data_IF_684723140925
#
_entry.id   IF_684723140925
#
_cell.length_a   1.000
_cell.length_b   1.000
_cell.length_c   1.000
_cell.angle_alpha   90.00
_cell.angle_beta   90.00
_cell.angle_gamma   90.00
#
_symmetry.space_group_name_H-M   'P 1'
#
loop_
_entity.id
_entity.type
_entity.pdbx_description
1 polymer ?
#
# COMPACT_ATOMS: atom_id res chain seq x y z
N UNK A 1 41.20 11.66 -3.41
CA UNK A 1 41.50 10.74 -4.55
C UNK A 1 40.23 9.66 -3.79
N UNK A 2 39.74 9.93 -5.19
CA UNK A 2 38.36 8.56 -5.21
C UNK A 2 39.20 7.41 -4.99
N UNK A 3 38.85 6.72 -3.96
CA UNK A 3 39.00 5.23 -3.84
C UNK A 3 37.64 4.37 -4.24
N UNK A 4 38.18 3.52 -4.95
CA UNK A 4 36.88 2.86 -5.65
C UNK A 4 36.35 1.51 -4.68
N UNK A 5 35.07 1.72 -4.49
CA UNK A 5 34.58 0.45 -2.69
C UNK A 5 35.30 -0.92 -3.14
N UNK A 6 35.49 -1.17 -2.08
CA UNK A 6 35.79 -2.73 -2.05
C UNK A 6 35.56 -3.76 -2.88
N UNK A 7 35.78 -4.65 -4.07
CA UNK A 7 35.14 -5.91 -4.05
C UNK A 7 35.42 -7.07 -3.31
N UNK A 8 34.61 -7.94 -3.13
CA UNK A 8 34.78 -8.82 -2.02
C UNK A 8 34.89 -10.22 -3.04
N UNK A 9 35.73 -11.14 -3.08
CA UNK A 9 36.09 -12.17 -3.70
C UNK A 9 35.73 -13.37 -2.98
N UNK A 10 34.83 -14.67 -3.53
CA UNK A 10 34.36 -15.41 -2.97
C UNK A 10 35.38 -16.38 -1.76
N UNK A 11 36.41 -15.79 -1.46
CA UNK A 11 37.78 -16.84 -0.66
C UNK A 11 38.02 -15.75 0.39
N UNK A 12 37.05 -14.42 0.46
CA UNK A 12 37.31 -14.00 1.43
C UNK A 12 36.01 -14.05 2.78
N UNK A 13 36.49 -13.59 4.27
CA UNK A 13 35.11 -13.98 5.11
C UNK A 13 34.00 -13.39 4.80
N UNK A 14 32.82 -13.74 5.20
CA UNK A 14 31.76 -12.96 4.54
C UNK A 14 31.64 -11.43 5.21
N UNK A 15 31.47 -10.14 4.41
CA UNK A 15 31.54 -8.51 5.25
C UNK A 15 30.54 -8.77 6.05
N UNK A 16 31.09 -8.10 7.06
CA UNK A 16 30.16 -7.25 8.15
C UNK A 16 29.51 -6.68 8.03
N UNK A 17 28.30 -6.09 8.63
CA UNK A 17 27.21 -5.61 8.63
C UNK A 17 27.59 -3.91 8.41
N UNK A 18 28.27 -3.60 9.33
CA UNK A 18 29.39 -2.26 9.30
C UNK A 18 29.65 -1.82 7.79
N UNK A 19 30.74 -3.06 7.54
CA UNK A 19 31.67 -3.39 6.20
C UNK A 19 30.40 -3.41 4.75
N UNK A 20 29.71 -3.93 4.72
CA UNK A 20 28.41 -3.76 3.35
C UNK A 20 27.47 -2.24 4.32
N UNK A 21 27.24 -1.44 5.28
CA UNK A 21 26.72 -0.18 5.20
C UNK A 21 27.52 0.69 5.09
N UNK A 22 28.66 0.59 5.61
CA UNK A 22 30.12 1.88 4.86
C UNK A 22 30.18 1.50 3.48
N UNK A 23 30.15 0.43 2.77
CA UNK A 23 29.98 0.40 1.39
C UNK A 23 28.86 1.27 0.87
N UNK A 24 27.33 1.16 1.23
CA UNK A 24 26.42 1.75 0.56
C UNK A 24 26.21 2.70 1.29
N UNK A 25 27.28 3.63 2.13
CA UNK A 25 26.72 5.12 2.06
C UNK A 25 28.06 5.47 1.24
N UNK A 26 29.51 5.00 1.24
CA UNK A 26 30.13 5.55 -0.57
C UNK A 26 29.04 5.88 -1.54
N UNK A 27 28.38 4.50 -1.78
CA UNK A 27 27.37 4.64 -2.98
C UNK A 27 26.81 5.28 -3.78
N UNK A 28 25.88 5.97 -1.98
CA UNK A 28 25.19 6.92 -2.23
C UNK A 28 25.87 8.46 -2.50
N UNK A 29 27.12 8.81 -1.81
CA UNK A 29 27.42 9.87 -1.96
C UNK A 29 26.88 11.02 -1.37
N UNK A 30 27.26 11.79 -1.42
CA UNK A 30 27.04 13.43 -1.25
C UNK A 30 25.38 13.94 -1.03
N UNK A 31 24.69 13.85 -2.51
CA UNK A 31 23.20 13.51 -2.46
C UNK A 31 22.22 13.01 -1.81
N UNK A 32 22.24 12.70 -0.61
CA UNK A 32 21.37 11.76 -0.04
C UNK A 32 19.67 11.82 -0.56
N UNK A 33 19.14 11.10 -0.70
CA UNK A 33 17.78 10.97 -0.92
C UNK A 33 17.35 9.90 -1.18
N UNK A 34 15.59 9.27 -0.77
CA UNK A 34 15.07 8.27 -0.59
C UNK A 34 15.75 7.73 -1.68
N UNK A 35 15.80 7.80 -3.15
CA UNK A 35 15.83 7.35 -4.26
C UNK A 35 17.20 6.85 -4.62
N UNK A 36 18.30 8.01 -4.47
CA UNK A 36 19.57 7.75 -4.55
C UNK A 36 20.30 6.74 -3.24
N UNK A 37 19.32 6.44 -2.32
CA UNK A 37 19.56 5.28 -1.44
C UNK A 37 19.56 4.13 -1.93
N UNK A 38 18.00 3.94 -2.57
CA UNK A 38 17.05 2.64 -3.11
C UNK A 38 18.30 2.31 -4.33
N UNK A 39 18.71 3.12 -4.96
CA UNK A 39 19.52 3.42 -6.05
C UNK A 39 20.74 2.43 -6.29
N UNK A 40 21.59 3.00 -4.75
CA UNK A 40 22.90 2.72 -4.27
C UNK A 40 22.87 0.70 -3.69
N UNK A 41 21.30 0.28 -3.54
CA UNK A 41 21.36 -0.57 -2.70
C UNK A 41 21.41 -1.55 -3.60
N UNK A 42 20.55 -1.44 -4.54
CA UNK A 42 20.18 -2.24 -6.36
C UNK A 42 21.94 -2.66 -7.08
N UNK A 43 22.89 -1.63 -6.45
CA UNK A 43 24.37 -2.27 -6.69
C UNK A 43 25.03 -3.24 -5.48
N UNK A 44 24.27 -3.33 -4.82
CA UNK A 44 24.72 -4.54 -3.86
C UNK A 44 24.47 -6.05 -4.01
N UNK A 45 25.24 -6.64 -3.60
CA UNK A 45 24.93 -8.40 -3.86
C UNK A 45 23.55 -8.85 -3.54
N UNK A 46 23.40 -9.77 -3.58
CA UNK A 46 21.96 -10.89 -2.50
C UNK A 46 22.38 -10.98 -1.59
N UNK A 47 23.73 -11.65 -0.98
CA UNK A 47 24.44 -11.75 -0.16
C UNK A 47 24.64 -10.68 0.93
N UNK A 48 25.22 -9.52 0.14
CA UNK A 48 24.97 -8.28 1.10
C UNK A 48 23.98 -7.81 1.41
N UNK A 49 22.84 -7.76 0.91
CA UNK A 49 21.64 -7.18 1.43
C UNK A 49 20.92 -8.33 2.34
N UNK A 50 20.55 -9.40 2.14
CA UNK A 50 20.74 -10.53 3.02
C UNK A 50 21.95 -9.96 4.67
N UNK A 51 22.90 -9.45 4.46
CA UNK A 51 23.57 -8.88 5.26
C UNK A 51 22.59 -7.62 6.17
N UNK A 52 22.07 -7.11 5.54
CA UNK A 52 21.62 -6.07 6.19
C UNK A 52 19.87 -5.41 6.77
N UNK A 53 19.38 -7.02 5.93
CA UNK A 53 18.38 -7.54 6.54
C UNK A 53 18.63 -8.40 7.67
N UNK A 54 19.30 -9.08 8.50
CA UNK A 54 19.58 -10.03 9.37
C UNK A 54 20.05 -9.25 10.15
N UNK A 55 20.90 -7.79 9.73
CA UNK A 55 21.57 -7.12 10.88
C UNK A 55 20.81 -5.94 11.10
N UNK A 56 19.52 -6.02 10.57
CA UNK A 56 18.21 -4.55 10.46
C UNK A 56 17.90 -4.31 12.39
N UNK A 57 17.85 -5.70 12.73
CA UNK A 57 17.23 -5.78 14.35
C UNK A 57 17.92 -5.52 15.38
N UNK A 58 19.60 -5.29 14.99
CA UNK A 58 20.23 -4.94 15.83
C UNK A 58 21.06 -3.90 15.70
N UNK A 59 20.92 -2.68 14.43
CA UNK A 59 21.41 -1.80 14.07
C UNK A 59 20.72 -0.42 13.82
N UNK A 60 19.95 -0.12 15.15
CA UNK A 60 18.83 0.94 14.76
C UNK A 60 19.89 2.11 14.62
N UNK A 61 18.94 2.99 13.95
CA UNK A 61 19.40 3.98 13.36
C UNK A 61 19.03 5.56 14.64
N UNK A 62 18.25 5.61 15.02
CA UNK A 62 17.84 6.66 15.99
C UNK A 62 17.89 6.32 17.35
N UNK A 63 18.97 7.41 17.69
CA UNK A 63 19.33 7.05 19.81
C UNK A 63 19.24 8.13 20.35
N UNK A 64 18.20 9.56 19.69
CA UNK A 64 17.95 10.59 20.77
C UNK A 64 16.81 11.02 20.30
N UNK A 65 15.81 11.76 20.94
CA UNK A 65 14.53 12.31 20.96
C UNK A 65 14.33 13.44 19.70
N UNK A 66 15.43 14.19 19.67
CA UNK A 66 15.74 14.94 18.35
C UNK A 66 15.85 14.17 17.13
N UNK A 67 16.48 13.10 16.87
CA UNK A 67 16.37 12.40 15.84
C UNK A 67 14.73 12.04 15.69
N UNK A 68 14.38 11.35 16.60
CA UNK A 68 12.34 10.54 16.49
C UNK A 68 12.27 12.01 15.90
N UNK A 69 12.04 13.15 16.36
CA UNK A 69 11.31 14.44 16.06
C UNK A 69 11.39 14.72 14.82
N UNK A 70 13.11 14.89 14.27
CA UNK A 70 13.63 15.02 12.74
C UNK A 70 13.08 13.71 11.82
N UNK A 71 13.02 12.80 12.57
CA UNK A 71 12.46 11.20 11.29
C UNK A 71 10.66 11.98 11.03
N UNK A 72 9.93 12.47 12.29
CA UNK A 72 8.80 12.28 11.85
C UNK A 72 8.50 13.24 10.70
N UNK A 73 9.42 14.83 10.70
CA UNK A 73 9.23 15.65 9.63
C UNK A 73 10.09 15.23 8.54
N UNK A 74 11.18 13.84 8.64
CA UNK A 74 11.44 13.69 7.25
C UNK A 74 10.83 13.06 6.64
N UNK A 75 10.13 11.58 7.32
CA UNK A 75 9.03 11.39 6.50
C UNK A 75 7.49 11.58 6.41
N UNK A 76 7.63 13.04 7.15
CA UNK A 76 6.36 13.89 6.61
C UNK A 76 6.41 14.95 5.24
N UNK A 77 8.12 15.07 4.99
CA UNK A 77 8.27 15.90 4.09
C UNK A 77 8.46 15.24 2.90
N UNK A 78 9.20 13.89 2.90
CA UNK A 78 8.96 12.81 1.79
C UNK A 78 7.97 12.70 1.38
N UNK A 79 6.59 12.06 2.29
CA UNK A 79 5.40 11.92 1.65
C UNK A 79 4.59 12.86 0.81
N UNK A 80 4.92 14.25 1.20
CA UNK A 80 4.42 15.37 0.88
C UNK A 80 4.96 16.13 -0.42
N UNK A 81 6.06 15.54 -1.00
CA UNK A 81 7.11 16.30 -1.68
C UNK A 81 6.65 16.09 -3.45
N UNK A 82 6.75 16.48 -4.34
CA UNK A 82 6.49 16.13 -5.50
C UNK A 82 6.75 14.84 -5.94
N UNK A 83 7.63 14.05 -5.61
CA UNK A 83 8.19 12.53 -5.82
C UNK A 83 7.23 11.75 -5.42
N UNK A 84 6.80 11.99 -3.85
CA UNK A 84 6.00 11.41 -2.75
C UNK A 84 4.39 11.34 -3.60
N UNK A 85 3.65 12.91 -4.30
CA UNK A 85 3.13 12.56 -4.39
C UNK A 85 2.69 11.72 -6.53
N UNK A 86 3.73 12.11 -6.54
CA UNK A 86 3.60 10.91 -7.81
C UNK A 86 3.72 9.70 -8.02
N UNK A 87 4.26 9.25 -6.53
CA UNK A 87 4.68 7.72 -6.38
C UNK A 87 3.22 6.86 -5.71
N UNK A 88 2.52 8.38 -5.07
CA UNK A 88 1.01 8.28 -4.61
C UNK A 88 -0.02 7.74 -5.83
N UNK A 89 0.24 8.74 -6.96
CA UNK A 89 -0.23 8.99 -8.00
C UNK A 89 -0.13 7.87 -9.04
N UNK A 90 0.93 7.01 -8.89
CA UNK A 90 1.74 5.79 -9.09
C UNK A 90 1.03 4.59 -8.78
N UNK A 91 1.10 4.72 -7.16
CA UNK A 91 0.51 3.30 -6.19
C UNK A 91 -1.38 4.11 -7.18
N UNK A 92 -2.16 4.99 -7.31
CA UNK A 92 -3.87 4.80 -7.59
C UNK A 92 -3.88 4.53 -9.13
N UNK A 93 -2.98 4.64 -9.93
CA UNK A 93 -2.98 4.33 -11.46
C UNK A 93 -3.06 2.47 -11.18
N UNK A 94 -1.95 1.94 -10.73
CA UNK A 94 -1.82 0.46 -10.29
C UNK A 94 -3.17 0.20 -10.14
N UNK A 95 -3.58 0.24 -8.78
CA UNK A 95 -4.86 0.03 -8.53
C UNK A 95 -6.26 0.15 -9.39
N UNK A 96 -6.36 1.42 -10.02
CA UNK A 96 -7.07 1.69 -11.19
C UNK A 96 -6.59 0.32 -12.29
N UNK A 97 -5.17 -0.17 -12.65
CA UNK A 97 -5.11 -1.39 -13.37
C UNK A 97 -5.59 -2.24 -12.92
N UNK A 98 -5.26 -3.03 -11.71
CA UNK A 98 -6.15 -4.43 -10.98
C UNK A 98 -7.64 -3.91 -11.41
N UNK A 99 -8.22 -3.00 -11.63
CA UNK A 99 -10.10 -2.69 -11.51
C UNK A 99 -10.06 -3.17 -13.19
N UNK A 100 -9.29 -2.66 -14.15
CA UNK A 100 -9.57 -3.28 -15.02
C UNK A 100 -8.94 -4.39 -16.07
N UNK A 101 -8.11 -5.02 -15.34
CA UNK A 101 -7.73 -6.67 -14.67
C UNK A 101 -8.72 -7.40 -14.92
N UNK A 102 -9.46 -7.01 -13.76
CA UNK A 102 -10.68 -7.95 -13.08
C UNK A 102 -11.89 -7.74 -14.35
N UNK A 103 -11.89 -6.38 -14.39
CA UNK A 103 -12.59 -6.27 -15.99
C UNK A 103 -12.79 -7.39 -16.67
N UNK A 104 -11.59 -7.78 -17.13
CA UNK A 104 -10.93 -8.30 -18.49
C UNK A 104 -11.07 -9.56 -17.85
N UNK A 105 -11.20 -9.91 -16.89
CA UNK A 105 -11.00 -11.48 -16.07
C UNK A 105 -12.47 -11.69 -16.51
N UNK A 106 -13.51 -10.97 -15.52
CA UNK A 106 -14.93 -11.29 -15.91
C UNK A 106 -15.28 -11.37 -17.35
N UNK A 107 -15.28 -10.22 -18.58
CA UNK A 107 -15.18 -10.93 -19.69
C UNK A 107 -15.00 -11.82 -20.13
N UNK A 108 -13.53 -12.39 -19.92
CA UNK A 108 -13.08 -14.02 -20.74
C UNK A 108 -13.94 -15.13 -19.95
N UNK A 109 -14.19 -14.81 -18.25
CA UNK A 109 -15.40 -15.74 -17.81
C UNK A 109 -16.30 -16.04 -18.19
N UNK A 110 -17.04 -14.87 -18.77
CA UNK A 110 -18.24 -14.84 -19.02
C UNK A 110 -18.29 -15.76 -20.37
N UNK A 111 -17.59 -15.26 -21.77
CA UNK A 111 -17.90 -16.32 -22.94
C UNK A 111 -17.51 -17.70 -22.63
N UNK A 112 -16.60 -18.11 -21.53
CA UNK A 112 -16.26 -19.26 -21.43
C UNK A 112 -17.51 -20.08 -21.11
N UNK A 113 -17.82 -19.54 -19.87
CA UNK A 113 -19.09 -20.29 -19.15
C UNK A 113 -20.52 -19.88 -19.93
N UNK A 114 -20.50 -19.32 -20.64
CA UNK A 114 -21.72 -19.33 -21.71
C UNK A 114 -21.59 -20.26 -22.81
N UNK A 115 -20.27 -20.58 -23.07
CA UNK A 115 -20.49 -21.50 -24.18
C UNK A 115 -20.41 -23.03 -23.60
N UNK A 116 -19.89 -23.24 -21.99
CA UNK A 116 -20.24 -23.83 -21.17
C UNK A 116 -21.39 -24.49 -21.10
N UNK A 117 -22.51 -23.37 -20.78
CA UNK A 117 -23.79 -23.45 -20.41
C UNK A 117 -24.91 -23.96 -21.79
N UNK A 118 -24.41 -23.68 -23.05
CA UNK A 118 -24.90 -23.95 -24.24
C UNK A 118 -24.25 -24.95 -24.20
N UNK A 119 -23.29 -25.69 -24.11
CA UNK A 119 -23.47 -27.47 -23.89
C UNK A 119 -24.02 -28.60 -23.44
N UNK A 120 -23.93 -28.12 -21.70
CA UNK A 120 -24.04 -29.14 -20.67
C UNK A 120 -25.48 -28.24 -20.02
N UNK A 121 -25.99 -27.12 -20.50
CA UNK A 121 -27.19 -26.80 -19.57
C UNK A 121 -26.95 -26.61 -18.56
N UNK A 122 -25.65 -26.31 -17.74
CA UNK A 122 -25.49 -25.87 -16.40
C UNK A 122 -26.05 -24.71 -15.64
N UNK A 123 -26.57 -23.41 -16.55
CA UNK A 123 -26.97 -22.34 -15.74
C UNK A 123 -25.93 -21.42 -15.46
N UNK A 124 -24.82 -21.64 -15.21
CA UNK A 124 -23.75 -20.94 -14.49
C UNK A 124 -23.87 -19.09 -15.10
N UNK A 125 -24.35 -18.90 -16.69
CA UNK A 125 -23.95 -17.97 -17.27
C UNK A 125 -24.98 -16.21 -16.50
N UNK A 126 -26.30 -16.71 -16.28
CA UNK A 126 -26.73 -15.70 -15.52
C UNK A 126 -26.02 -15.11 -14.03
N UNK A 127 -25.44 -16.36 -13.51
CA UNK A 127 -25.02 -16.35 -12.29
C UNK A 127 -23.28 -15.21 -12.41
N UNK A 128 -22.59 -15.87 -13.11
CA UNK A 128 -21.55 -14.82 -13.17
C UNK A 128 -22.05 -13.50 -13.55
N UNK A 129 -22.87 -13.09 -14.82
CA UNK A 129 -23.07 -11.82 -15.09
C UNK A 129 -23.77 -11.14 -13.91
N UNK A 130 -24.55 -11.59 -13.00
CA UNK A 130 -24.82 -10.83 -11.63
C UNK A 130 -23.67 -10.46 -10.66
N UNK A 131 -22.68 -10.96 -10.32
CA UNK A 131 -21.51 -11.15 -10.11
C UNK A 131 -20.46 -9.87 -10.43
N UNK A 132 -20.62 -9.72 -12.00
CA UNK A 132 -19.88 -9.04 -13.04
C UNK A 132 -20.59 -7.76 -12.38
N UNK A 133 -21.76 -7.26 -12.29
CA UNK A 133 -22.62 -5.94 -12.07
C UNK A 133 -23.03 -5.54 -11.09
N UNK A 134 -22.47 -6.53 -10.11
CA UNK A 134 -22.58 -5.52 -8.76
C UNK A 134 -21.12 -5.83 -8.43
N UNK A 135 -20.30 -5.85 -9.05
CA UNK A 135 -18.58 -5.71 -8.81
C UNK A 135 -18.76 -4.03 -9.76
N UNK A 136 -19.05 -3.84 -10.63
CA UNK A 136 -19.27 -2.31 -11.54
C UNK A 136 -19.66 -1.82 -10.65
N UNK A 137 -21.45 -2.58 -10.29
CA UNK A 137 -21.88 -1.37 -9.27
C UNK A 137 -20.79 -0.77 -7.77
N UNK A 138 -20.17 -1.55 -7.51
CA UNK A 138 -18.67 -1.39 -6.34
C UNK A 138 -17.82 -0.80 -6.94
N UNK A 139 -17.39 -0.79 -8.00
CA UNK A 139 -16.12 0.40 -8.68
C UNK A 139 -16.91 1.53 -9.12
N UNK A 140 -18.13 1.72 -9.62
CA UNK A 140 -18.98 2.95 -9.51
C UNK A 140 -18.73 3.91 -8.05
N UNK A 141 -19.17 3.12 -7.42
CA UNK A 141 -19.29 3.73 -5.68
C UNK A 141 -17.97 4.01 -5.02
N UNK A 142 -17.02 3.21 -5.66
CA UNK A 142 -15.50 3.52 -5.02
C UNK A 142 -14.87 4.31 -5.77
N UNK A 143 -14.90 4.57 -7.02
CA UNK A 143 -14.71 5.53 -7.57
C UNK A 143 -15.02 7.31 -7.49
N UNK A 144 -16.82 7.64 -7.27
CA UNK A 144 -17.45 8.31 -6.43
C UNK A 144 -16.41 8.81 -5.16
N UNK A 145 -16.84 7.51 -4.35
CA UNK A 145 -16.10 8.29 -2.95
C UNK A 145 -14.90 8.56 -2.84
N UNK A 146 -13.65 7.59 -3.99
CA UNK A 146 -12.04 8.36 -4.08
C UNK A 146 -12.40 10.09 -4.04
N UNK A 147 -12.94 10.47 -4.84
CA UNK A 147 -13.23 11.72 -5.41
C UNK A 147 -13.27 12.80 -4.53
N UNK A 148 -14.38 12.25 -3.94
CA UNK A 148 -15.10 12.74 -2.89
C UNK A 148 -14.02 13.11 -1.49
N UNK A 149 -13.47 11.63 -1.26
CA UNK A 149 -12.80 11.45 0.18
C UNK A 149 -11.42 12.57 -0.53
N UNK A 150 -11.17 12.65 -1.65
CA UNK A 150 -9.61 13.45 -2.05
C UNK A 150 -9.97 15.07 -1.82
N UNK A 151 -11.08 15.51 -2.52
CA UNK A 151 -11.27 16.97 -2.30
C UNK A 151 -11.58 17.15 -0.17
N UNK A 152 -11.95 16.32 0.04
CA UNK A 152 -12.26 16.44 1.75
C UNK A 152 -10.77 16.52 2.42
N UNK A 153 -9.64 15.57 1.57
CA UNK A 153 -8.37 15.21 2.33
C UNK A 153 -7.18 16.51 2.10
N UNK A 154 -7.53 16.91 0.88
CA UNK A 154 -7.07 18.06 0.44
C UNK A 154 -7.08 19.28 1.21
N UNK A 155 -8.60 19.75 1.15
CA UNK A 155 -8.95 20.98 1.78
C UNK A 155 -8.50 20.91 3.95
N UNK A 156 -8.40 19.95 4.01
CA UNK A 156 -8.20 19.63 5.37
C UNK A 156 -6.70 20.28 5.86
N UNK A 157 -5.83 20.50 4.93
CA UNK A 157 -4.41 20.37 4.85
C UNK A 157 -4.02 22.07 4.40
N UNK A 158 -4.79 22.16 2.86
CA UNK A 158 -4.48 23.37 2.83
C UNK A 158 -5.40 24.56 3.46
N UNK A 159 -6.78 24.23 4.48
CA UNK A 159 -7.50 24.89 4.85
C UNK A 159 -7.58 25.13 6.02
N UNK A 160 -8.33 24.04 6.46
CA UNK A 160 -9.19 23.91 7.70
C UNK A 160 -7.57 23.87 8.74
N UNK A 161 -6.51 23.72 8.81
CA UNK A 161 -5.47 23.72 10.13
C UNK A 161 -5.27 24.85 9.78
N UNK A 162 -4.86 25.87 8.49
CA UNK A 162 -4.45 27.12 9.02
C UNK A 162 -5.21 27.85 9.63
N UNK A 163 -7.16 27.74 9.24
CA UNK A 163 -7.50 28.54 9.83
C UNK A 163 -8.10 28.01 11.31
N UNK A 164 -7.20 26.83 11.65
CA UNK A 164 -7.53 26.50 13.42
C UNK A 164 -6.32 27.16 14.19
N UNK A 165 -5.16 27.01 13.01
CA UNK A 165 -4.26 27.75 13.80
C UNK A 165 -4.14 28.96 13.86
N UNK A 166 -4.89 29.97 13.19
CA UNK A 166 -4.96 31.32 13.00
C UNK A 166 -5.68 32.08 14.78
N UNK A 167 -4.65 32.85 15.32
CA UNK A 167 -4.91 33.11 16.20
C UNK A 167 -5.82 34.19 15.99
N UNK A 168 -5.48 34.89 14.96
CA UNK A 168 -6.60 36.48 14.61
C UNK A 168 -8.07 36.06 14.40
N UNK A 169 -8.26 34.90 13.99
CA UNK A 169 -9.66 34.07 14.25
C UNK A 169 -10.38 34.14 15.64
N UNK A 170 -11.37 34.37 16.11
CA UNK A 170 -12.21 34.01 16.95
C UNK A 170 -12.54 32.49 17.30
N UNK A 171 -11.92 32.08 18.61
CA UNK A 171 -11.86 30.59 18.65
C UNK A 171 -13.25 29.78 18.11
N UNK A 172 -14.55 30.60 18.53
CA UNK A 172 -15.68 30.00 18.20
C UNK A 172 -15.74 29.76 16.34
N UNK A 173 -15.09 30.98 15.63
CA UNK A 173 -14.97 30.54 14.26
C UNK A 173 -14.42 29.08 13.92
N UNK A 174 -13.42 29.32 14.63
CA UNK A 174 -12.53 28.03 13.83
C UNK A 174 -13.19 26.92 14.12
N UNK A 175 -14.09 26.52 15.38
CA UNK A 175 -14.38 25.49 16.04
C UNK A 175 -15.47 25.14 15.24
N UNK A 176 -16.67 26.29 14.75
CA UNK A 176 -17.53 25.80 13.74
C UNK A 176 -17.21 25.50 12.08
N UNK A 177 -16.09 25.91 12.39
CA UNK A 177 -15.57 25.54 10.53
C UNK A 177 -14.97 23.93 10.70
N UNK A 178 -14.28 23.92 12.02
CA UNK A 178 -13.90 22.60 12.20
C UNK A 178 -14.95 21.38 12.20
N UNK A 179 -16.00 21.91 13.33
CA UNK A 179 -17.20 21.01 13.23
C UNK A 179 -18.07 20.83 11.80
N UNK A 180 -18.13 21.55 10.95
CA UNK A 180 -18.68 21.26 9.81
C UNK A 180 -17.79 20.47 8.78
N UNK A 181 -16.58 20.80 8.94
CA UNK A 181 -15.90 20.03 8.40
C UNK A 181 -15.93 18.24 8.82
N UNK A 182 -16.04 18.13 9.83
CA UNK A 182 -15.79 16.50 10.87
C UNK A 182 -17.35 16.62 10.42
N UNK A 183 -18.47 17.06 10.48
CA UNK A 183 -19.74 16.33 10.06
C UNK A 183 -19.86 15.99 8.33
N UNK A 184 -19.49 16.76 7.42
CA UNK A 184 -19.02 16.20 6.15
C UNK A 184 -18.59 14.89 6.06
N UNK A 185 -17.04 15.06 6.54
CA UNK A 185 -16.50 13.67 6.66
C UNK A 185 -16.95 12.64 7.68
N UNK A 186 -17.83 12.66 8.41
CA UNK A 186 -18.53 11.36 8.84
C UNK A 186 -19.73 11.42 8.09
N UNK A 187 -20.03 12.06 7.31
CA UNK A 187 -20.90 11.14 6.27
C UNK A 187 -20.37 10.37 5.41
N UNK A 188 -19.55 10.42 4.91
CA UNK A 188 -18.56 9.13 4.02
C UNK A 188 -18.71 8.06 4.79
N UNK A 189 -18.84 7.62 6.13
CA UNK A 189 -18.78 6.49 6.67
C UNK A 189 -19.87 5.23 6.60
N UNK A 190 -20.80 5.94 5.98
CA UNK A 190 -21.87 5.08 5.34
C UNK A 190 -21.74 4.44 3.96
N UNK A 191 -21.59 5.50 3.33
CA UNK A 191 -20.15 5.13 1.64
C UNK A 191 -19.64 4.09 1.79
N UNK A 192 -18.28 4.32 2.48
CA UNK A 192 -17.40 3.59 3.09
C UNK A 192 -18.16 2.38 3.23
N UNK A 193 -18.67 2.14 4.47
CA UNK A 193 -19.29 1.04 4.72
C UNK A 193 -19.94 0.32 3.57
N UNK A 194 -20.93 0.63 2.81
CA UNK A 194 -21.34 0.08 1.58
C UNK A 194 -20.84 -0.34 0.63
N UNK A 195 -19.75 0.27 0.26
CA UNK A 195 -18.59 -0.59 -0.86
C UNK A 195 -17.93 -1.30 -0.12
N UNK A 196 -17.51 -1.63 0.79
CA UNK A 196 -16.62 -2.55 1.87
C UNK A 196 -17.91 -3.88 1.71
N UNK A 197 -18.92 -4.01 2.50
CA UNK A 197 -19.80 -4.34 2.26
C UNK A 197 -20.30 -4.98 0.71
N UNK A 198 -20.74 -3.99 -0.04
CA UNK A 198 -20.87 -4.56 -1.51
C UNK A 198 -19.86 -5.09 -1.94
N UNK A 199 -18.63 -4.90 -2.02
CA UNK A 199 -17.20 -5.87 -2.21
C UNK A 199 -17.13 -7.48 -1.45
N UNK A 200 -17.52 -7.45 -0.17
CA UNK A 200 -17.33 -8.56 0.64
C UNK A 200 -18.79 -9.19 0.01
N UNK A 201 -19.45 -8.64 -0.21
CA UNK A 201 -20.97 -9.27 -1.14
C UNK A 201 -20.75 -10.01 -2.39
N UNK A 202 -20.01 -9.55 -3.02
CA UNK A 202 -18.62 -9.99 -4.37
C UNK A 202 -18.33 -11.12 -4.52
N UNK A 203 -17.57 -10.93 -3.27
CA UNK A 203 -16.33 -12.01 -2.64
C UNK A 203 -16.96 -12.85 -2.66
N UNK A 204 -18.02 -12.91 -1.26
CA UNK A 204 -18.19 -14.04 -0.86
C UNK A 204 -19.35 -14.68 -2.13
N UNK A 205 -20.14 -14.26 -3.27
CA UNK A 205 -21.30 -14.22 -4.31
C UNK A 205 -20.11 -15.27 -5.39
N UNK A 206 -18.96 -14.96 -5.84
CA UNK A 206 -17.73 -15.40 -6.20
C UNK A 206 -17.22 -16.95 -5.91
N UNK A 207 -17.14 -16.43 -4.52
CA UNK A 207 -16.55 -17.91 -3.76
C UNK A 207 -17.23 -19.19 -3.83
N UNK A 208 -18.79 -18.77 -3.53
CA UNK A 208 -19.60 -19.45 -3.96
C UNK A 208 -20.04 -20.04 -5.07
N UNK A 209 -20.06 -19.06 -6.38
CA UNK A 209 -19.96 -19.33 -7.16
C UNK A 209 -19.15 -20.53 -8.24
N UNK A 210 -17.48 -20.09 -7.98
CA UNK A 210 -16.59 -20.96 -8.00
C UNK A 210 -16.27 -22.19 -7.14
N UNK A 211 -16.96 -22.08 -5.74
CA UNK A 211 -16.88 -23.63 -5.42
C UNK A 211 -18.65 -24.40 -6.04
N UNK A 212 -19.42 -24.09 -6.60
CA UNK A 212 -20.47 -24.27 -7.31
C UNK A 212 -19.88 -25.18 -8.30
N UNK A 213 -19.44 -24.31 -9.01
CA UNK A 213 -18.61 -24.19 -10.54
C UNK A 213 -17.33 -25.43 -10.39
N UNK A 214 -16.51 -25.67 -9.56
CA UNK A 214 -15.56 -26.79 -9.12
C UNK A 214 -16.19 -27.53 -9.24
N UNK A 215 -16.96 -27.80 -8.04
CA UNK A 215 -18.24 -29.42 -7.85
C UNK A 215 -18.06 -29.85 -9.13
N UNK A 216 -19.14 -29.20 -9.84
CA UNK A 216 -19.98 -29.27 -11.33
C UNK A 216 -19.05 -30.21 -12.05
N UNK A 217 -17.51 -29.34 -12.22
CA UNK A 217 -16.53 -29.35 -13.09
C UNK A 217 -15.89 -31.02 -12.63
N UNK A 218 -15.59 -30.93 -11.01
CA UNK A 218 -14.76 -32.03 -10.60
C UNK A 218 -15.54 -33.24 -10.51
N UNK A 219 -17.00 -33.37 -10.72
CA UNK A 219 -17.77 -34.19 -11.01
C UNK A 219 -17.79 -34.86 -12.65
N UNK A 220 -16.86 -34.35 -13.35
CA UNK A 220 -16.87 -34.19 -14.77
C UNK A 220 -15.05 -34.91 -15.09
N UNK A 221 -14.43 -34.93 -14.38
CA UNK A 221 -12.74 -35.05 -14.57
C UNK A 221 -12.04 -35.90 -13.58
N UNK A 222 -11.77 -36.97 -13.44
CA UNK A 222 -10.91 -37.95 -12.77
C UNK A 222 -9.52 -37.43 -13.08
N UNK A 223 -8.32 -37.00 -12.26
CA UNK A 223 -7.14 -36.42 -11.47
C UNK A 223 -6.65 -35.84 -12.54
N UNK A 224 -5.26 -35.17 -12.34
CA UNK A 224 -4.28 -34.66 -12.22
C UNK A 224 -3.91 -33.07 -11.39
N UNK A 225 -3.24 -33.73 -10.76
CA UNK A 225 -2.93 -32.27 -9.63
C UNK A 225 -1.99 -31.64 -8.80
N UNK A 226 -0.84 -32.24 -9.49
CA UNK A 226 0.53 -32.25 -9.01
C UNK A 226 1.85 -31.24 -9.20
N UNK A 227 1.83 -30.90 -10.50
CA UNK A 227 2.35 -29.09 -11.14
C UNK A 227 2.07 -28.20 -10.91
N UNK A 228 0.60 -27.96 -10.41
CA UNK A 228 0.04 -26.69 -9.92
C UNK A 228 0.68 -26.44 -8.52
N UNK A 229 0.49 -27.28 -7.08
CA UNK A 229 0.62 -27.17 -5.65
C UNK A 229 2.11 -26.97 -5.88
N UNK A 230 2.52 -27.21 -6.82
CA UNK A 230 4.48 -27.06 -6.55
C UNK A 230 4.53 -25.24 -6.76
N UNK A 231 3.54 -24.84 -7.96
CA UNK A 231 3.90 -22.90 -8.01
C UNK A 231 3.02 -21.95 -7.07
N UNK A 232 2.11 -22.77 -6.62
CA UNK A 232 1.45 -22.63 -5.21
C UNK A 232 1.66 -22.43 -3.80
N UNK A 233 2.72 -23.36 -3.88
CA UNK A 233 3.56 -23.62 -2.23
C UNK A 233 4.63 -22.45 -2.59
N UNK A 234 5.51 -22.24 -3.73
CA UNK A 234 6.23 -21.38 -3.63
C UNK A 234 6.01 -19.92 -3.92
N UNK A 235 4.84 -19.74 -4.33
CA UNK A 235 4.18 -18.32 -4.00
C UNK A 235 3.87 -17.90 -2.50
N UNK A 236 2.89 -19.18 -2.14
CA UNK A 236 3.16 -18.94 0.09
C UNK A 236 4.11 -18.85 0.61
N UNK A 237 5.25 -18.92 0.38
CA UNK A 237 6.37 -18.97 0.81
C UNK A 237 7.06 -17.87 0.68
N UNK A 238 6.75 -16.85 -0.85
CA UNK A 238 7.32 -15.92 -1.22
C UNK A 238 5.96 -14.87 -0.65
N UNK A 239 4.83 -15.22 -0.41
CA UNK A 239 4.08 -14.20 1.11
C UNK A 239 4.28 -14.09 2.23
N UNK A 240 4.98 -15.51 2.60
CA UNK A 240 5.53 -15.37 4.14
C UNK A 240 6.72 -14.59 4.29
N UNK A 241 7.62 -14.75 3.28
CA UNK A 241 8.78 -13.96 3.37
C UNK A 241 8.42 -12.02 3.37
N UNK A 242 7.69 -12.07 1.97
CA UNK A 242 6.96 -10.52 2.25
C UNK A 242 6.36 -10.05 3.69
N UNK A 243 5.48 -10.73 3.85
CA UNK A 243 5.17 -10.34 5.50
C UNK A 243 6.11 -10.38 6.80
N UNK A 244 7.45 -11.05 6.13
CA UNK A 244 8.14 -10.52 7.49
C UNK A 244 9.07 -9.85 7.38
N UNK A 245 9.03 -9.14 5.76
CA UNK A 245 10.11 -8.02 5.71
C UNK A 245 9.32 -6.77 6.26
N UNK A 246 7.30 -6.67 5.24
CA UNK A 246 6.91 -6.02 6.10
C UNK A 246 6.85 -5.58 7.78
N UNK A 247 6.91 -6.58 8.28
CA UNK A 247 6.85 -6.77 9.68
C UNK A 247 7.65 -6.48 10.04
N UNK A 248 8.80 -6.92 10.18
CA UNK A 248 10.26 -5.72 10.52
C UNK A 248 10.41 -4.26 10.21
N UNK A 249 9.79 -4.22 9.12
CA UNK A 249 9.68 -2.72 8.87
C UNK A 249 8.68 -1.64 9.52
N UNK A 250 7.56 -2.44 10.25
CA UNK A 250 6.46 -2.14 10.96
C UNK A 250 6.96 -2.14 12.56
N UNK A 251 8.24 -2.55 12.77
CA UNK A 251 8.37 -3.03 14.45
C UNK A 251 9.47 -1.85 14.24
N UNK A 252 10.42 -0.95 13.01
CA UNK A 252 10.80 0.28 13.54
C UNK A 252 10.03 0.87 13.53
N UNK A 253 8.76 1.41 13.08
CA UNK A 253 8.07 2.53 13.87
C UNK A 253 7.70 2.31 15.50
N UNK A 254 7.28 1.09 15.97
CA UNK A 254 6.54 0.93 16.93
C UNK A 254 8.00 1.03 18.16
N UNK A 255 9.64 0.94 17.92
CA UNK A 255 10.32 1.12 19.08
C UNK A 255 10.45 2.56 18.89
N UNK A 256 10.49 3.33 17.89
CA UNK A 256 11.21 4.94 17.87
C UNK A 256 10.35 5.74 18.64
N UNK A 257 8.86 5.11 19.15
CA UNK A 257 7.89 6.36 19.54
C UNK A 257 6.75 6.73 18.72
N UNK A 258 6.30 5.66 17.60
CA UNK A 258 5.05 6.17 16.78
C UNK A 258 3.82 6.61 17.74
N UNK A 259 3.50 7.28 18.27
CA UNK A 259 2.43 8.09 18.58
C UNK A 259 3.07 9.05 17.82
N UNK A 260 2.92 8.96 16.52
CA UNK A 260 2.99 10.34 15.53
C UNK A 260 1.83 9.34 14.39
N UNK A 261 0.86 10.09 14.92
CA UNK A 261 -0.55 9.51 14.17
C UNK A 261 -0.16 10.41 12.63
N UNK A 262 0.57 10.46 12.19
CA UNK A 262 1.10 11.22 10.89
C UNK A 262 1.24 10.35 10.15
N UNK A 263 2.48 9.03 10.31
CA UNK A 263 2.95 8.79 9.42
C UNK A 263 2.60 7.42 9.68
N UNK A 264 2.75 6.69 10.57
CA UNK A 264 2.63 4.90 10.89
C UNK A 264 1.18 4.65 10.51
N UNK A 265 0.17 5.76 10.01
CA UNK A 265 -0.90 4.66 9.27
C UNK A 265 -0.77 4.81 8.02
N UNK A 266 0.01 5.78 7.07
CA UNK A 266 0.18 5.64 5.69
C UNK A 266 1.28 4.79 5.29
N UNK A 267 2.31 4.40 5.69
CA UNK A 267 3.02 3.05 5.51
C UNK A 267 2.30 1.58 5.99
N UNK A 268 1.33 1.54 6.87
CA UNK A 268 0.46 0.64 6.95
C UNK A 268 -0.73 0.30 5.96
N UNK A 269 -1.43 1.62 5.22
CA UNK A 269 -1.93 1.89 4.05
C UNK A 269 -1.20 1.40 2.94
N UNK A 270 0.24 2.18 2.64
CA UNK A 270 0.68 1.94 1.47
C UNK A 270 2.14 0.84 1.89
N UNK A 271 2.03 -0.38 2.25
CA UNK A 271 3.31 -0.97 1.92
C UNK A 271 4.54 -0.86 1.30
N UNK A 272 3.97 -0.93 -0.06
CA UNK A 272 4.63 -0.63 -1.20
C UNK A 272 6.03 1.01 -1.16
N UNK A 273 5.19 1.71 -0.85
CA UNK A 273 5.60 3.02 -0.12
C UNK A 273 6.72 2.84 0.95
N UNK A 274 5.57 2.44 1.77
CA UNK A 274 6.82 2.40 3.06
C UNK A 274 8.27 2.52 3.31
N UNK A 275 9.19 1.63 2.56
CA UNK A 275 10.66 1.65 2.42
C UNK A 275 10.95 3.22 2.05
N UNK A 276 10.58 3.43 0.95
CA UNK A 276 10.22 5.27 0.61
C UNK A 276 10.69 6.69 1.84
N UNK A 277 9.24 5.97 2.11
CA UNK A 277 9.29 7.11 3.18
C UNK A 277 9.75 7.17 4.25
N UNK A 278 9.99 5.72 5.11
CA UNK A 278 10.79 5.72 6.02
C UNK A 278 12.49 5.81 5.80
N UNK A 279 13.04 5.78 4.37
CA UNK A 279 14.32 6.84 4.53
C UNK A 279 14.19 7.78 4.10
N UNK A 280 12.98 8.99 4.07
CA UNK A 280 12.82 10.24 4.01
C UNK A 280 13.29 10.60 5.22
N UNK A 281 12.42 10.29 6.43
CA UNK A 281 13.04 10.22 7.97
C UNK A 281 14.49 9.84 8.25
N UNK A 282 14.79 9.15 7.65
CA UNK A 282 16.04 8.34 8.35
C UNK A 282 17.26 9.46 8.01
N UNK A 283 16.50 10.00 7.03
CA UNK A 283 17.79 10.97 6.32
C UNK A 283 17.48 12.67 6.56
N UNK A 284 16.35 12.48 6.59
CA UNK A 284 17.01 13.88 7.97
C UNK A 284 16.76 13.94 8.91
N UNK A 285 17.00 12.93 9.98
CA UNK A 285 17.39 12.31 10.88
C UNK A 285 18.96 12.05 11.01
N UNK A 286 19.78 12.55 10.05
CA UNK A 286 20.59 12.31 9.92
C UNK A 286 21.33 11.25 10.18
N UNK A 287 20.54 9.99 10.45
CA UNK A 287 20.70 8.58 10.92
C UNK A 287 21.05 7.68 9.93
N UNK A 288 21.69 6.45 10.32
CA UNK A 288 22.29 5.44 9.03
C UNK A 288 21.28 4.58 8.82
N UNK A 289 20.31 4.80 7.05
CA UNK A 289 20.50 4.03 6.31
C UNK A 289 20.02 2.90 5.58
N UNK A 290 21.36 2.15 5.95
CA UNK A 290 21.43 0.65 6.23
C UNK A 290 20.27 -0.41 5.94
N UNK A 291 20.12 -0.41 7.04
CA UNK A 291 18.88 -1.29 7.64
C UNK A 291 18.13 -1.50 7.01
N UNK A 292 17.19 0.27 6.73
CA UNK A 292 15.96 0.33 5.96
C UNK A 292 16.14 -0.07 4.07
N UNK A 293 17.24 0.44 4.15
CA UNK A 293 17.68 0.07 2.48
C UNK A 293 17.84 -1.21 2.66
N UNK A 294 18.25 -2.22 3.27
CA UNK A 294 18.68 -3.49 3.20
C UNK A 294 17.12 -4.21 3.15
N UNK A 295 16.21 -3.91 4.02
CA UNK A 295 14.58 -4.18 4.16
C UNK A 295 13.84 -3.95 2.76
N UNK A 296 14.15 -2.88 1.80
CA UNK A 296 13.88 -1.90 0.62
C UNK A 296 13.93 -3.15 -0.15
N UNK A 297 14.85 -3.42 -0.32
CA UNK A 297 15.41 -4.11 -1.06
C UNK A 297 14.74 -5.89 -1.03
N UNK A 298 14.93 -6.02 -0.08
CA UNK A 298 14.52 -7.79 0.28
C UNK A 298 12.91 -7.20 -0.33
N UNK A 299 12.34 -6.62 0.03
CA UNK A 299 10.93 -6.38 -0.10
C UNK A 299 10.36 -6.09 -2.07
N UNK A 300 11.09 -5.24 -2.71
CA UNK A 300 11.33 -5.27 -4.46
C UNK A 300 11.79 -6.39 -4.60
N UNK A 301 12.86 -6.76 -4.23
CA UNK A 301 13.59 -8.55 -5.05
C UNK A 301 12.33 -9.65 -4.55
N UNK A 302 11.46 -9.73 -3.33
CA UNK A 302 10.52 -10.85 -3.23
C UNK A 302 9.06 -10.00 -4.40
N UNK A 303 8.57 -9.14 -4.54
CA UNK A 303 7.47 -8.72 -4.96
C UNK A 303 7.81 -8.96 -6.73
N UNK A 304 9.20 -9.26 -6.75
CA UNK A 304 9.37 -9.35 -8.26
C UNK A 304 9.37 -10.95 -8.74
N UNK A 305 9.80 -11.42 -7.96
CA UNK A 305 9.90 -12.93 -7.63
C UNK A 305 7.68 -13.68 -7.88
N UNK A 306 7.67 -13.08 -7.33
CA UNK A 306 5.96 -13.24 -7.03
C UNK A 306 5.41 -12.78 -8.40
N UNK A 307 5.78 -11.88 -8.72
CA UNK A 307 5.38 -11.30 -10.31
C UNK A 307 5.61 -12.33 -11.39
N UNK A 308 6.98 -12.58 -11.46
CA UNK A 308 7.69 -13.75 -12.61
C UNK A 308 7.23 -15.04 -12.36
N UNK A 309 6.52 -15.28 -11.15
CA UNK A 309 6.10 -16.66 -11.06
C UNK A 309 4.44 -16.76 -11.25
N UNK A 310 3.95 -15.62 -10.70
CA UNK A 310 2.48 -15.55 -11.65
C UNK A 310 2.17 -15.56 -12.98
N UNK A 311 3.21 -14.65 -14.04
CA UNK A 311 3.60 -15.00 -15.25
C UNK A 311 3.84 -16.45 -15.84
N UNK A 312 5.00 -16.98 -14.96
CA UNK A 312 5.13 -18.29 -15.33
C UNK A 312 3.78 -19.43 -15.16
N UNK A 313 3.16 -19.28 -14.33
CA UNK A 313 1.74 -19.71 -13.77
C UNK A 313 0.51 -19.48 -15.48
N UNK A 314 0.25 -18.21 -16.24
CA UNK A 314 0.06 -18.12 -17.04
C UNK A 314 0.42 -18.49 -17.79
N UNK A 315 1.86 -18.87 -18.32
CA UNK A 315 2.28 -19.10 -19.54
C UNK A 315 2.36 -21.02 -19.51
N UNK A 316 2.08 -21.49 -18.45
CA UNK A 316 1.96 -23.05 -17.84
C UNK A 316 0.20 -23.17 -18.16
N UNK A 317 -0.44 -22.57 -18.25
CA UNK A 317 -2.13 -22.57 -18.31
C UNK A 317 -2.31 -23.20 -19.84
N UNK A 318 -1.21 -22.23 -20.75
CA UNK A 318 -1.56 -21.93 -22.02
C UNK A 318 -2.30 -23.13 -22.90
N UNK A 319 -2.00 -24.40 -22.25
CA UNK A 319 -2.64 -26.03 -23.04
C UNK A 319 -3.54 -26.91 -22.87
N UNK A 320 -4.23 -26.76 -21.29
CA UNK A 320 -5.04 -27.65 -21.08
C UNK A 320 -6.41 -27.47 -21.15
N UNK A 321 -7.25 -28.13 -21.81
CA UNK A 321 -8.47 -27.87 -21.70
C UNK A 321 -9.90 -27.26 -21.25
N UNK A 322 -10.60 -26.60 -22.09
CA UNK A 322 -11.18 -25.92 -22.03
C UNK A 322 -12.46 -25.74 -20.47
N UNK A 323 -12.45 -26.85 -19.86
CA UNK A 323 -13.37 -26.77 -18.81
C UNK A 323 -12.26 -26.55 -17.40
N UNK A 324 -10.98 -27.07 -17.54
CA UNK A 324 -9.87 -27.40 -16.45
C UNK A 324 -9.40 -25.95 -16.35
N UNK A 325 -9.26 -25.20 -17.82
CA UNK A 325 -9.02 -23.47 -17.44
C UNK A 325 -9.33 -22.59 -16.86
N UNK A 326 -10.91 -23.25 -17.32
CA UNK A 326 -11.91 -21.96 -16.79
C UNK A 326 -11.79 -22.19 -15.07
N UNK A 327 -11.75 -23.41 -14.47
CA UNK A 327 -12.07 -24.01 -13.28
C UNK A 327 -10.36 -22.31 -12.57
N UNK A 328 -9.27 -23.34 -12.81
CA UNK A 328 -8.43 -22.88 -12.56
C UNK A 328 -7.94 -21.62 -12.63
N UNK A 329 -8.66 -20.90 -13.49
CA UNK A 329 -8.74 -19.20 -13.98
C UNK A 329 -9.90 -18.48 -13.22
N UNK A 330 -11.05 -19.19 -12.88
CA UNK A 330 -12.30 -18.75 -11.75
C UNK A 330 -10.90 -19.14 -10.10
N UNK A 331 -10.66 -19.77 -9.93
CA UNK A 331 -9.84 -19.87 -8.47
C UNK A 331 -8.97 -19.23 -8.18
N UNK A 332 -7.68 -18.84 -9.52
CA UNK A 332 -7.01 -17.56 -9.56
C UNK A 332 -7.36 -16.54 -9.39
N UNK A 333 -8.37 -15.93 -10.15
CA UNK A 333 -9.26 -14.65 -10.15
C UNK A 333 -9.59 -14.50 -8.62
N UNK A 334 -10.25 -15.07 -8.49
CA UNK A 334 -10.45 -15.50 -6.76
C UNK A 334 -9.41 -15.01 -5.50
N UNK A 335 -8.48 -15.93 -5.80
CA UNK A 335 -7.42 -15.44 -5.06
C UNK A 335 -6.49 -14.11 -5.22
N UNK A 336 -6.09 -13.77 -6.27
CA UNK A 336 -5.57 -12.82 -6.67
C UNK A 336 -5.86 -11.72 -6.99
N UNK A 337 -6.43 -11.60 -8.08
CA UNK A 337 -7.09 -10.26 -8.50
C UNK A 337 -8.08 -10.01 -7.10
N UNK A 338 -9.03 -10.09 -7.14
CA UNK A 338 -9.80 -9.77 -5.96
C UNK A 338 -9.39 -9.52 -4.63
N UNK A 339 -8.41 -10.42 -4.41
CA UNK A 339 -7.49 -9.68 -3.18
C UNK A 339 -6.62 -8.43 -3.13
N UNK A 340 -6.06 -8.49 -4.35
CA UNK A 340 -5.66 -7.07 -4.65
C UNK A 340 -6.28 -5.93 -5.08
N UNK A 341 -8.02 -6.11 -5.30
CA UNK A 341 -8.90 -5.26 -5.02
C UNK A 341 -9.71 -5.01 -3.66
N UNK A 342 -9.72 -5.70 -2.99
CA UNK A 342 -9.57 -5.78 -1.52
C UNK A 342 -8.80 -4.72 -1.04
N UNK A 343 -7.73 -4.78 -1.08
CA UNK A 343 -6.44 -3.90 -0.61
C UNK A 343 -6.67 -2.92 -1.24
N UNK A 344 -6.78 -2.34 -2.12
CA UNK A 344 -7.53 -0.83 -3.06
C UNK A 344 -8.99 -0.63 -2.15
N UNK A 345 -9.47 -0.84 -1.95
CA UNK A 345 -10.78 -1.19 -1.39
C UNK A 345 -10.60 -0.69 -0.21
N UNK A 346 -10.12 -1.29 0.81
CA UNK A 346 -9.43 -1.13 2.32
C UNK A 346 -8.51 0.30 1.99
N UNK A 347 -7.59 0.83 1.64
CA UNK A 347 -6.72 1.96 1.62
C UNK A 347 -7.82 3.18 1.14
N UNK A 348 -8.85 3.28 0.16
CA UNK A 348 -10.07 3.77 -0.41
C UNK A 348 -10.39 4.17 0.82
N UNK A 349 -11.46 3.24 1.43
CA UNK A 349 -12.51 3.23 2.90
C UNK A 349 -11.85 3.49 4.25
N UNK A 350 -10.49 3.42 4.15
CA UNK A 350 -9.67 3.90 4.95
C UNK A 350 -9.03 5.28 5.65
N UNK A 351 -8.95 6.06 4.09
CA UNK A 351 -8.63 6.80 3.84
C UNK A 351 -9.16 8.22 4.69
N UNK A 352 -10.23 8.23 4.91
CA UNK A 352 -11.25 9.61 5.25
C UNK A 352 -11.22 8.97 6.80
N UNK A 353 -11.33 8.11 7.68
CA UNK A 353 -11.03 7.75 9.12
C UNK A 353 -10.08 8.18 9.54
N UNK A 354 -8.59 8.40 8.73
CA UNK A 354 -7.54 9.36 9.32
C UNK A 354 -7.65 10.30 9.58
N UNK A 355 -8.47 10.93 8.65
CA UNK A 355 -8.28 12.78 8.36
C UNK A 355 -9.50 13.20 9.07
N UNK A 356 -10.52 12.19 9.24
CA UNK A 356 -11.21 12.50 10.73
C UNK A 356 -10.87 12.25 11.56
N UNK A 357 -9.91 11.42 12.55
CA UNK A 357 -9.16 11.57 13.67
C UNK A 357 -8.62 12.23 14.10
N UNK A 358 -7.65 13.34 13.17
CA UNK A 358 -6.77 14.06 13.36
C UNK A 358 -7.56 15.58 13.27
N UNK A 359 -8.60 15.33 12.94
CA UNK A 359 -9.78 16.81 12.93
C UNK A 359 -10.02 16.97 14.13
N UNK A 360 -10.62 15.46 15.11
CA UNK A 360 -11.09 15.35 16.09
C UNK A 360 -9.97 15.90 17.21
N UNK A 361 -9.00 15.30 17.08
CA UNK A 361 -7.75 15.70 18.13
C UNK A 361 -7.70 17.55 18.42
N UNK A 362 -7.62 17.58 16.91
CA UNK A 362 -7.56 19.63 16.14
C UNK A 362 -8.85 20.06 17.56
N UNK A 363 -10.48 19.22 16.57
CA UNK A 363 -11.58 20.10 17.98
C UNK A 363 -11.30 19.88 19.53
N UNK A 364 -10.66 18.81 19.55
CA UNK A 364 -10.28 19.00 21.76
C UNK A 364 -9.34 19.47 22.09
N UNK A 365 -8.24 20.40 20.72
CA UNK A 365 -7.27 21.31 21.44
C UNK A 365 -8.34 23.00 21.40
N UNK A 366 -8.83 22.66 19.71
CA UNK A 366 -9.52 24.03 20.31
C UNK A 366 -10.71 24.00 21.21
N UNK A 367 -11.00 23.09 21.92
CA UNK A 367 -12.15 22.97 23.38
C UNK A 367 -11.28 22.87 24.58
N UNK A 368 -10.11 22.87 24.54
CA UNK A 368 -9.54 22.83 25.90
C UNK A 368 -8.98 24.22 25.50
N UNK A 369 -9.52 25.24 25.02
CA UNK A 369 -8.73 26.68 24.94
C UNK A 369 -7.78 26.95 23.91
N UNK A 370 -7.47 25.86 22.96
CA UNK A 370 -6.61 26.17 21.91
C UNK A 370 -5.10 26.71 22.65
N UNK A 371 -4.34 26.48 23.52
CA UNK A 371 -3.35 26.70 24.06
C UNK A 371 -2.10 26.87 22.72
N UNK A 372 -1.33 27.87 22.28
CA UNK A 372 -0.60 28.53 21.84
C UNK A 372 0.61 27.67 22.00
N UNK A 373 1.35 27.45 22.98
CA UNK A 373 2.26 26.31 23.35
C UNK A 373 2.21 24.94 22.81
N UNK A 374 1.06 23.83 22.58
CA UNK A 374 0.43 22.93 22.46
C UNK A 374 -0.23 22.86 21.60
N UNK A 375 0.29 22.58 20.17
CA UNK A 375 -0.27 22.31 18.95
C UNK A 375 -0.79 20.73 18.78
N UNK A 376 -1.68 20.54 18.75
CA UNK A 376 -1.83 19.00 17.94
C UNK A 376 -0.77 18.94 16.73
N UNK A 377 -0.30 17.60 16.95
CA UNK A 377 1.16 17.04 16.41
C UNK A 377 1.29 17.05 14.71
N UNK A 378 0.04 17.09 14.25
CA UNK A 378 -0.45 16.93 12.80
C UNK A 378 -0.72 18.33 12.56
N UNK A 379 -1.05 18.82 13.61
CA UNK A 379 -1.04 20.60 12.62
C UNK A 379 -0.33 21.52 13.37
N UNK A 380 0.99 20.95 13.76
CA UNK A 380 2.41 21.07 13.97
C UNK A 380 3.15 20.96 13.12
N UNK A 381 3.18 19.24 12.78
CA UNK A 381 3.92 19.52 11.41
C UNK A 381 3.40 19.57 10.36
N UNK A 382 2.37 20.22 9.74
CA UNK A 382 1.54 21.07 8.86
C UNK A 382 1.57 22.50 8.88
N UNK A 383 1.57 22.94 9.53
CA UNK A 383 1.81 24.30 9.98
C UNK A 383 3.54 25.05 9.86
N UNK A 384 4.51 23.90 10.70
CA UNK A 384 5.45 24.63 11.05
C UNK A 384 6.72 23.79 9.77
N UNK A 385 6.02 22.61 9.73
CA UNK A 385 7.26 21.98 8.87
C UNK A 385 6.33 21.88 7.29
N UNK A 386 5.57 22.12 6.93
CA UNK A 386 5.04 22.14 5.59
C UNK A 386 5.02 20.68 5.70
N UNK A 387 4.07 19.95 6.12
CA UNK A 387 3.87 18.76 5.67
C UNK A 387 2.03 18.49 5.91
N UNK A 388 1.97 18.03 4.54
CA UNK A 388 0.78 17.84 3.89
C UNK A 388 0.04 16.66 3.42
N UNK A 389 -0.06 15.72 3.95
CA UNK A 389 0.36 14.20 3.96
C UNK A 389 -1.54 13.37 3.81
N UNK A 390 -1.91 14.42 3.64
CA UNK A 390 -3.89 14.43 3.03
C UNK A 390 -3.80 14.80 2.34
N UNK A 391 -3.11 16.21 0.96
CA UNK A 391 -2.50 16.29 0.21
C UNK A 391 -2.14 15.86 -0.81
N UNK A 392 -0.64 15.09 0.06
CA UNK A 392 -0.18 13.70 -0.68
C UNK A 392 -0.90 12.68 -1.30
N UNK A 393 -2.05 12.27 0.18
CA UNK A 393 -3.28 11.16 -0.24
C UNK A 393 -4.09 11.61 -1.17
N UNK A 394 -4.15 12.72 -1.40
CA UNK A 394 -5.72 13.10 -2.51
C UNK A 394 -4.72 12.72 -3.94
N UNK A 395 -3.18 12.53 -4.26
CA UNK A 395 -3.12 12.14 -5.72
C UNK A 395 -2.92 10.71 -6.03
N UNK A 396 -2.81 9.93 -4.96
CA UNK A 396 -3.58 8.68 -4.89
C UNK A 396 -5.13 7.86 -5.51
N UNK A 397 -6.22 8.97 -4.59
CA UNK A 397 -7.30 8.96 -5.02
C UNK A 397 -8.09 9.52 -6.19
N UNK A 398 -7.16 10.95 -6.59
CA UNK A 398 -7.42 11.86 -7.87
C UNK A 398 -7.28 10.65 -9.07
N UNK A 399 -5.77 10.01 -8.62
CA UNK A 399 -5.58 9.03 -9.90
C UNK A 399 -6.00 7.77 -10.26
N UNK A 400 -6.54 7.37 -8.99
CA UNK A 400 -7.60 6.19 -8.99
C UNK A 400 -9.00 6.20 -9.35
N UNK A 401 -9.62 7.67 -8.86
CA UNK A 401 -11.12 7.76 -9.27
C UNK A 401 -10.71 8.61 -11.12
N UNK A 402 -10.04 9.11 -11.76
CA UNK A 402 -9.79 9.24 -12.87
C UNK A 402 -9.34 8.08 -14.15
N UNK A 403 -9.17 6.87 -13.07
CA UNK A 403 -8.79 5.79 -14.22
C UNK A 403 -9.98 4.65 -14.19
N UNK A 404 -10.79 5.30 -13.44
CA UNK A 404 -12.11 4.42 -13.56
C UNK A 404 -13.06 5.05 -14.27
#
# INVERSE_FOLDING_TARGET
>A
MDVAPPTYTARDPPPSYEEVAAKLENLVGDDVTPDTVLDATDKLSDAEIEILINGADDHWPLETDQQKADFAVGCGQCLSSPEGKTRFASAGGEATQATRDIENIFAGLHLRIAQIDRIHHSGFEPEIIKIHHAYRDVLAGSRDFAATVSVQSRRFDESILKICANESIAVQTRRSTLETYIERTTSLQNDAQQITDGFRSVTDDFAAFVGSFSTWAKDKEGEITEQIRLVEQELDALHKRLYRLESSLRAFEIVFGASIPATGTFVKMFPALAPWIVLGGVITALASFAAIAGLAAGISKTNYRIHLKTQEKEKLQAELENLRRTRAELEDFGHDSLTRFETAVGILTGAWEQTLADARIVQDWLVRGADAAHWPEYMELNIRHDVNKYDALSAYLESYARGI
#
